data_IF_184071850064
#
_entry.id   IF_184071850064
#
_cell.length_a   1.000
_cell.length_b   1.000
_cell.length_c   1.000
_cell.angle_alpha   90.00
_cell.angle_beta   90.00
_cell.angle_gamma   90.00
#
_symmetry.space_group_name_H-M   'P 1'
#
loop_
_entity.id
_entity.type
_entity.pdbx_description
1 polymer ?
#
# COMPACT_ATOMS: atom_id res chain seq x y z
N UNK A 1 8.23 0.87 -9.60
CA UNK A 1 7.11 0.50 -10.07
C UNK A 1 7.10 -1.23 -9.96
N UNK A 2 5.72 -1.75 -9.58
CA UNK A 2 5.73 -2.96 -9.76
C UNK A 2 5.00 -3.84 -10.94
N UNK A 3 5.47 -4.94 -11.18
CA UNK A 3 4.34 -5.43 -12.30
C UNK A 3 3.53 -6.30 -11.90
N UNK A 4 2.21 -6.31 -12.21
CA UNK A 4 1.24 -7.16 -12.33
C UNK A 4 1.52 -8.67 -12.70
N UNK A 5 1.59 -9.20 -12.24
CA UNK A 5 1.29 -10.97 -12.66
C UNK A 5 0.80 -11.22 -13.95
N UNK A 6 1.53 -11.70 -14.82
CA UNK A 6 0.64 -12.23 -16.19
C UNK A 6 -0.74 -12.65 -16.53
N UNK A 7 -0.16 -14.09 -15.14
CA UNK A 7 -1.46 -14.88 -15.45
C UNK A 7 -2.69 -14.27 -14.61
N UNK A 8 -2.20 -13.33 -13.76
CA UNK A 8 -3.11 -12.28 -12.98
C UNK A 8 -4.16 -11.83 -14.27
N UNK A 9 -3.37 -11.01 -14.81
CA UNK A 9 -3.89 -10.28 -16.09
C UNK A 9 -4.57 -11.19 -16.78
N UNK A 10 -4.41 -11.90 -17.28
CA UNK A 10 -4.64 -13.19 -18.24
C UNK A 10 -6.25 -13.79 -17.67
N UNK A 11 -6.30 -13.70 -16.94
CA UNK A 11 -7.31 -14.62 -16.21
C UNK A 11 -8.42 -13.62 -15.53
N UNK A 12 -7.53 -12.67 -15.31
CA UNK A 12 -9.09 -10.94 -15.41
C UNK A 12 -9.54 -10.28 -16.49
N UNK A 13 -8.92 -10.48 -17.21
CA UNK A 13 -9.02 -9.94 -18.81
C UNK A 13 -8.63 -8.87 -18.66
N UNK A 14 -8.02 -8.47 -17.96
CA UNK A 14 -7.30 -7.35 -17.78
C UNK A 14 -6.12 -6.43 -18.81
N UNK A 15 -6.71 -6.54 -20.13
CA UNK A 15 -5.58 -5.87 -21.01
C UNK A 15 -5.31 -4.67 -21.37
N UNK A 16 -4.61 -4.30 -22.21
CA UNK A 16 -4.45 -2.85 -22.21
C UNK A 16 -5.24 -1.70 -22.22
N UNK A 17 -6.64 -2.27 -22.94
CA UNK A 17 -7.34 -0.83 -23.05
C UNK A 17 -9.01 -1.46 -21.80
N UNK A 18 -8.32 -2.74 -20.89
CA UNK A 18 -9.69 -2.84 -19.67
C UNK A 18 -9.56 -2.46 -18.41
N UNK A 19 -7.94 -2.55 -18.32
CA UNK A 19 -7.12 -1.89 -17.07
C UNK A 19 -7.38 -0.61 -17.13
N UNK A 20 -7.82 0.23 -15.87
CA UNK A 20 -8.15 1.58 -15.39
C UNK A 20 -6.71 1.98 -15.90
N UNK A 21 -6.41 3.47 -16.26
CA UNK A 21 -5.09 4.53 -16.14
C UNK A 21 -4.97 4.40 -15.10
N UNK A 22 -5.91 5.05 -14.17
CA UNK A 22 -5.53 5.06 -12.26
C UNK A 22 -6.60 4.01 -11.63
N UNK A 23 -6.16 3.09 -10.60
CA UNK A 23 -6.28 2.18 -10.08
C UNK A 23 -6.28 2.69 -8.61
N UNK A 24 -7.10 2.20 -7.52
CA UNK A 24 -7.44 2.49 -6.28
C UNK A 24 -6.61 1.64 -5.61
N UNK A 25 -5.23 1.45 -4.51
CA UNK A 25 -5.06 0.53 -3.81
C UNK A 25 -6.05 0.86 -2.43
N UNK A 26 -6.79 0.01 -1.72
CA UNK A 26 -7.50 0.36 -0.07
C UNK A 26 -7.00 -0.60 0.72
N UNK A 27 -6.24 -0.36 1.68
CA UNK A 27 -6.15 -1.41 2.91
C UNK A 27 -7.01 -1.50 3.73
N UNK A 28 -7.14 -2.70 4.13
CA UNK A 28 -8.37 -2.86 5.47
C UNK A 28 -8.51 -2.02 6.65
N UNK A 29 -7.96 -0.36 6.57
CA UNK A 29 -8.42 0.33 7.80
C UNK A 29 -8.91 1.26 6.71
N UNK A 30 -9.29 1.20 5.47
CA UNK A 30 -10.00 2.31 3.99
C UNK A 30 -9.32 3.30 3.62
N UNK A 31 -7.63 3.52 4.61
CA UNK A 31 -6.76 4.34 3.01
C UNK A 31 -6.63 4.47 2.02
N UNK A 32 -6.96 4.87 1.32
CA UNK A 32 -6.50 4.91 -0.35
C UNK A 32 -5.02 5.46 -1.00
N UNK A 33 -5.00 4.44 -2.13
CA UNK A 33 -3.97 5.53 -2.95
C UNK A 33 -4.07 5.28 -4.19
N UNK A 34 -4.35 6.23 -4.72
CA UNK A 34 -4.36 6.40 -6.50
C UNK A 34 -3.11 6.07 -6.96
N UNK A 35 -2.84 5.03 -7.79
CA UNK A 35 -1.58 4.29 -8.34
C UNK A 35 -1.98 4.66 -10.51
N UNK A 36 -1.10 5.07 -10.80
CA UNK A 36 -0.49 5.09 -12.54
C UNK A 36 -0.58 3.76 -12.76
N UNK A 37 -1.54 3.38 -13.82
CA UNK A 37 -0.92 2.08 -14.46
C UNK A 37 0.10 2.46 -15.53
N UNK A 38 1.07 1.92 -15.78
CA UNK A 38 1.98 1.79 -16.67
C UNK A 38 2.24 0.26 -17.42
N UNK A 39 2.21 0.84 -19.19
CA UNK A 39 2.70 -0.42 -19.93
C UNK A 39 3.99 -0.20 -20.57
N UNK A 40 4.63 -0.97 -20.44
CA UNK A 40 5.90 -1.38 -21.51
C UNK A 40 5.83 -2.71 -22.09
N UNK A 41 5.94 -2.78 -23.44
CA UNK A 41 5.56 -4.37 -24.02
C UNK A 41 4.38 -4.82 -23.90
N UNK A 42 4.20 -6.38 -23.04
CA UNK A 42 2.91 -6.87 -22.87
C UNK A 42 2.56 -6.49 -21.14
N UNK A 43 3.66 -5.97 -20.56
CA UNK A 43 3.72 -6.23 -19.04
C UNK A 43 2.57 -4.77 -18.76
N UNK A 44 2.21 -5.13 -17.12
CA UNK A 44 1.09 -3.99 -16.70
C UNK A 44 1.84 -4.17 -15.47
N UNK A 45 1.94 -2.49 -14.86
CA UNK A 45 2.71 -2.10 -13.56
C UNK A 45 1.89 -0.88 -13.05
N UNK A 46 2.21 -1.25 -11.75
CA UNK A 46 1.77 -0.38 -10.67
C UNK A 46 3.22 0.99 -10.96
N UNK A 47 2.64 1.82 -11.62
CA UNK A 47 3.63 2.82 -11.94
C UNK A 47 3.73 3.89 -10.83
N UNK A 48 2.94 5.36 -11.44
CA UNK A 48 3.28 6.14 -11.04
C UNK A 48 2.34 6.25 -9.66
N UNK A 49 2.70 6.99 -8.37
CA UNK A 49 2.65 7.31 -7.34
C UNK A 49 2.89 5.15 -6.33
N UNK A 50 3.09 4.52 -6.85
CA UNK A 50 3.45 2.90 -6.70
C UNK A 50 4.70 3.54 -5.20
N UNK A 51 5.99 4.42 -5.84
CA UNK A 51 6.97 4.67 -4.67
C UNK A 51 6.45 5.41 -3.29
N UNK A 52 5.13 5.97 -3.46
CA UNK A 52 4.66 6.71 -2.41
C UNK A 52 4.12 6.18 -1.38
N UNK A 53 2.97 4.79 -2.10
CA UNK A 53 2.71 3.64 -1.70
C UNK A 53 3.58 2.72 -0.49
N UNK A 54 4.68 3.09 -1.51
CA UNK A 54 5.54 2.09 -0.63
C UNK A 54 6.31 2.72 0.75
N UNK A 55 6.68 3.97 0.50
CA UNK A 55 7.09 4.74 1.41
C UNK A 55 6.34 5.24 3.00
N UNK A 56 4.94 5.44 2.39
CA UNK A 56 3.77 5.55 3.33
C UNK A 56 3.40 4.43 4.14
N UNK A 57 3.58 3.13 3.34
CA UNK A 57 3.46 2.15 4.12
C UNK A 57 4.89 1.15 4.97
N UNK A 58 5.77 1.77 4.56
CA UNK A 58 7.02 1.14 5.37
C UNK A 58 7.41 0.52 4.60
N UNK A 59 7.20 0.14 3.13
CA UNK A 59 7.11 -1.42 2.26
C UNK A 59 9.01 -1.83 2.19
N UNK A 60 9.68 -2.62 2.84
CA UNK A 60 10.95 -3.16 2.13
C UNK A 60 11.07 -3.70 1.01
N UNK A 61 11.77 -3.89 0.81
CA UNK A 61 12.22 -5.29 -0.35
C UNK A 61 11.99 -6.08 0.49
N UNK A 62 11.22 -7.07 -0.16
CA UNK A 62 11.07 -9.01 0.06
C UNK A 62 9.91 -8.89 0.67
N UNK A 63 9.20 -7.75 1.09
CA UNK A 63 7.77 -7.87 1.55
C UNK A 63 6.84 -8.40 0.93
N UNK A 64 5.69 -8.94 1.45
CA UNK A 64 4.77 -10.01 0.75
C UNK A 64 3.28 -8.59 1.26
N UNK A 65 2.75 -8.89 -0.30
CA UNK A 65 1.09 -8.25 -0.26
C UNK A 65 0.32 -9.38 -0.84
N UNK A 66 -0.94 -9.16 -0.44
CA UNK A 66 -1.96 -9.65 -1.23
C UNK A 66 -3.16 -8.64 -2.05
N UNK A 67 -3.21 -8.73 -3.02
CA UNK A 67 -3.66 -8.10 -4.01
C UNK A 67 -5.73 -8.87 -3.87
N UNK A 68 -6.27 -8.28 -4.07
CA UNK A 68 -7.80 -8.43 -4.36
C UNK A 68 -8.39 -7.71 -5.03
N UNK A 69 -8.97 -8.08 -6.66
CA UNK A 69 -9.38 -6.88 -7.37
C UNK A 69 -10.87 -7.15 -7.39
N UNK A 70 -11.53 -6.13 -7.83
CA UNK A 70 -13.37 -6.51 -7.31
C UNK A 70 -13.48 -6.43 -8.89
N UNK A 71 -12.44 -5.78 -9.86
CA UNK A 71 -13.42 -5.89 -10.59
C UNK A 71 -13.39 -4.35 -11.59
N UNK A 72 -13.53 -3.54 -10.83
CA UNK A 72 -13.44 -2.28 -11.33
C UNK A 72 -12.26 -1.16 -11.40
N UNK A 73 -11.72 -0.51 -10.72
CA UNK A 73 -10.63 0.19 -10.38
C UNK A 73 -9.78 0.13 -9.15
N UNK A 74 -10.47 -0.74 -8.02
CA UNK A 74 -10.30 -1.21 -7.24
C UNK A 74 -9.60 -2.25 -6.33
N UNK A 75 -8.10 -1.97 -6.00
CA UNK A 75 -7.54 -3.61 -5.53
C UNK A 75 -7.45 -3.13 -3.58
N UNK A 76 -8.27 -3.99 -3.55
CA UNK A 76 -7.83 -4.48 -2.14
C UNK A 76 -6.38 -4.64 -1.46
N UNK A 77 -5.95 -4.15 -0.61
CA UNK A 77 -4.31 -4.22 -0.15
C UNK A 77 -4.32 -4.78 0.91
N UNK A 78 -3.71 -5.89 1.55
CA UNK A 78 -2.98 -6.88 2.95
C UNK A 78 -1.33 -6.76 2.85
N UNK A 79 -0.70 -5.69 3.75
CA UNK A 79 0.06 -6.13 3.93
C UNK A 79 0.97 -7.19 4.96
N UNK A 80 2.05 -7.88 4.55
CA UNK A 80 2.16 -9.12 5.05
C UNK A 80 3.57 -8.78 5.95
N UNK A 81 3.60 -9.35 7.15
CA UNK A 81 4.50 -9.13 7.97
C UNK A 81 6.07 -10.41 7.44
N UNK A 82 6.92 -9.90 6.74
CA UNK A 82 8.18 -11.17 6.22
C UNK A 82 8.38 -12.18 6.81
N UNK A 83 8.55 -12.07 8.26
CA UNK A 83 8.97 -13.41 9.21
C UNK A 83 7.16 -14.07 9.10
N UNK A 84 6.36 -13.78 9.80
CA UNK A 84 4.92 -14.43 10.13
C UNK A 84 4.25 -14.67 8.97
N UNK A 85 4.65 -13.84 7.77
CA UNK A 85 3.57 -13.95 6.83
C UNK A 85 2.20 -13.38 7.38
N UNK A 86 2.13 -12.87 8.38
CA UNK A 86 0.59 -12.81 9.50
C UNK A 86 0.29 -11.02 8.34
N UNK A 87 -1.02 -10.74 8.50
CA UNK A 87 -1.18 -9.24 8.43
C UNK A 87 -0.30 -8.16 9.37
N UNK A 88 0.05 -7.17 8.88
CA UNK A 88 0.61 -6.25 9.07
C UNK A 88 -0.43 -5.11 10.25
N UNK A 89 -0.42 -5.33 11.71
CA UNK A 89 -0.98 -3.83 11.79
C UNK A 89 -0.72 -2.93 11.79
N UNK A 90 -2.17 -2.13 11.19
CA UNK A 90 -1.59 -0.75 11.53
C UNK A 90 -1.32 -0.44 12.57
N UNK A 91 0.00 0.58 13.33
CA UNK A 91 -0.70 1.21 14.65
C UNK A 91 -0.74 2.26 13.90
N UNK A 92 -1.98 2.48 15.27
CA UNK A 92 -2.70 3.48 15.34
C UNK A 92 -1.77 4.63 15.75
N UNK A 93 -1.20 5.69 15.99
CA UNK A 93 -0.22 7.22 16.60
C UNK A 93 -1.16 6.87 17.76
N UNK A 94 -1.34 6.03 18.80
CA UNK A 94 -1.97 6.73 19.89
C UNK A 94 -1.53 6.93 20.89
N UNK A 95 -1.12 8.21 20.79
CA UNK A 95 -1.32 9.15 22.01
C UNK A 95 0.44 9.67 22.23
N UNK A 96 1.01 10.80 21.80
CA UNK A 96 2.02 11.93 22.27
C UNK A 96 1.76 11.84 24.04
N UNK A 97 2.07 11.13 24.96
CA UNK A 97 1.98 11.60 26.42
C UNK A 97 2.87 12.14 26.34
N UNK A 98 2.83 14.07 26.40
CA UNK A 98 3.77 14.87 26.91
C UNK A 98 4.47 14.44 28.36
N UNK A 99 5.20 14.11 28.06
CA UNK A 99 6.45 14.25 29.13
C UNK A 99 6.03 15.39 30.08
N UNK A 100 5.78 15.15 31.63
CA UNK A 100 5.85 16.32 32.65
C UNK A 100 7.29 16.75 32.50
N UNK A 101 6.73 18.33 32.23
CA UNK A 101 8.16 19.19 32.22
C UNK A 101 8.11 19.59 33.75
N UNK A 102 9.31 19.37 34.65
CA UNK A 102 9.89 18.89 35.58
C UNK A 102 9.74 20.66 35.78
N UNK A 103 9.21 21.09 36.89
CA UNK A 103 8.88 22.41 37.45
C UNK A 103 10.08 22.62 38.17
N UNK A 104 10.83 23.21 37.92
CA UNK A 104 11.85 23.72 38.91
C UNK A 104 11.47 24.32 40.52
N UNK A 105 11.58 23.87 41.65
CA UNK A 105 10.92 24.72 42.44
C UNK A 105 11.61 25.96 42.30
N UNK A 106 11.76 26.96 42.66
CA UNK A 106 12.52 28.45 43.29
C UNK A 106 12.09 28.39 45.07
N UNK A 107 13.11 28.11 45.57
CA UNK A 107 13.36 28.07 46.69
C UNK A 107 12.89 29.29 47.19
N UNK A 108 12.47 30.09 47.97
CA UNK A 108 11.85 31.55 48.46
C UNK A 108 12.53 30.90 50.29
#
# INVERSE_FOLDING_TARGET
>A
CMVIPGSFVKSRGLGRRAIPKDIILRNVSGRVWCIKTLFFGQKIYFGESWKVFQEENSIRKEEFMLFKYDGTNVFKVVILEQSSRCERRELEEDEVIASPKRKRMKNV
#
